data_IF_850576344828
#
_entry.id   IF_850576344828
#
_cell.length_a   1.000
_cell.length_b   1.000
_cell.length_c   1.000
_cell.angle_alpha   90.00
_cell.angle_beta   90.00
_cell.angle_gamma   90.00
#
_symmetry.space_group_name_H-M   'P 1'
#
loop_
_entity.id
_entity.type
_entity.pdbx_description
1 polymer ?
#
# COMPACT_ATOMS: atom_id res chain seq x y z
N UNK A 1 4.01 -1.39 6.93
CA UNK A 1 3.15 -1.24 5.31
C UNK A 1 3.26 -0.39 4.28
N UNK A 2 4.00 1.00 4.48
CA UNK A 2 3.86 2.07 4.11
C UNK A 2 5.48 1.80 2.82
N UNK A 3 6.62 0.98 3.40
CA UNK A 3 7.49 0.78 2.63
C UNK A 3 7.05 -0.38 1.77
N UNK A 4 5.98 -1.19 1.59
CA UNK A 4 5.69 -2.13 1.28
C UNK A 4 4.52 -1.19 0.08
N UNK A 5 3.83 -0.31 -0.35
CA UNK A 5 3.70 0.38 -1.11
C UNK A 5 4.45 1.45 -1.72
N UNK A 6 5.21 1.62 -1.00
CA UNK A 6 6.46 2.45 -1.11
C UNK A 6 7.29 1.49 -2.60
N UNK A 7 7.57 0.30 -2.02
CA UNK A 7 8.00 -0.62 -3.43
C UNK A 7 7.01 -1.09 -4.40
N UNK A 8 5.86 -0.81 -4.57
CA UNK A 8 5.14 -1.12 -5.42
C UNK A 8 4.66 0.54 -6.79
N UNK A 9 4.59 1.86 -5.61
CA UNK A 9 4.93 2.95 -6.14
C UNK A 9 6.18 3.08 -7.09
N UNK A 10 6.83 2.48 -6.61
CA UNK A 10 8.48 2.63 -7.41
C UNK A 10 8.76 1.98 -8.93
N UNK A 11 8.10 0.80 -8.02
CA UNK A 11 7.58 -0.35 -9.61
C UNK A 11 7.10 0.19 -10.59
N UNK A 12 6.07 0.44 -10.09
CA UNK A 12 5.07 1.09 -11.07
C UNK A 12 5.43 2.57 -12.31
N UNK A 13 6.25 3.85 -11.12
CA UNK A 13 6.60 4.69 -11.91
C UNK A 13 7.42 4.02 -12.46
N UNK A 14 8.10 3.11 -12.47
CA UNK A 14 9.94 2.65 -12.97
C UNK A 14 9.48 2.13 -14.67
N UNK A 15 8.03 1.63 -14.85
CA UNK A 15 7.52 0.90 -15.97
C UNK A 15 6.40 1.61 -16.75
N UNK A 16 6.02 2.70 -15.74
CA UNK A 16 4.90 3.67 -16.63
C UNK A 16 3.69 2.94 -16.17
N UNK A 17 3.69 2.39 -15.29
CA UNK A 17 1.90 0.94 -15.21
C UNK A 17 1.30 1.34 -14.51
N UNK A 18 0.38 1.68 -13.83
CA UNK A 18 -1.01 1.54 -12.81
C UNK A 18 -0.87 0.01 -11.95
N UNK A 19 -1.44 0.94 -10.38
CA UNK A 19 -1.58 -0.50 -9.99
C UNK A 19 -3.05 -0.69 -9.16
N UNK A 20 -3.62 -1.79 -8.60
CA UNK A 20 -4.78 -1.26 -7.23
C UNK A 20 -4.26 -2.82 -6.97
N UNK A 21 -5.07 -2.42 -5.56
CA UNK A 21 -4.74 -3.55 -4.16
C UNK A 21 -5.98 -4.18 -4.03
N UNK A 22 -6.34 -5.14 -3.38
CA UNK A 22 -7.51 -6.10 -3.03
C UNK A 22 -6.77 -6.23 -1.46
N UNK A 23 -8.52 -5.89 -0.51
CA UNK A 23 -8.31 -6.14 0.55
C UNK A 23 -8.44 -7.69 1.44
N UNK A 24 -7.23 -8.82 1.62
CA UNK A 24 -7.71 -10.02 1.54
C UNK A 24 -8.14 -9.86 3.38
N UNK A 25 -7.57 -10.05 3.82
CA UNK A 25 -7.57 -10.42 5.65
C UNK A 25 -6.92 -9.26 6.62
N UNK A 26 -7.16 -9.56 7.44
CA UNK A 26 -6.56 -8.54 8.81
C UNK A 26 -7.82 -8.68 9.85
N UNK A 27 -7.87 -9.30 11.38
CA UNK A 27 -8.82 -9.42 11.80
C UNK A 27 -8.50 -8.79 13.40
N UNK A 28 -7.43 -8.12 13.68
CA UNK A 28 -7.19 -7.28 14.81
C UNK A 28 -7.54 -5.65 13.83
N UNK A 29 -8.55 -5.36 14.30
CA UNK A 29 -9.61 -4.01 14.17
C UNK A 29 -8.72 -2.90 15.06
N UNK A 30 -8.34 -3.12 15.77
CA UNK A 30 -7.46 -2.24 16.66
C UNK A 30 -6.07 -1.60 15.36
N UNK A 31 -5.65 -2.26 14.74
CA UNK A 31 -4.49 -2.02 14.23
C UNK A 31 -4.72 -1.97 12.15
N UNK A 32 -5.80 -2.63 12.08
CA UNK A 32 -6.17 -2.79 10.31
C UNK A 32 -6.27 -1.63 10.12
N UNK A 33 -6.86 -0.37 10.21
CA UNK A 33 -7.19 0.46 9.52
C UNK A 33 -5.28 1.70 9.48
N UNK A 34 -4.88 1.47 10.74
CA UNK A 34 -3.25 2.48 10.68
C UNK A 34 -2.62 1.36 9.77
N UNK A 35 -2.65 0.23 9.72
CA UNK A 35 -1.98 -0.70 8.57
C UNK A 35 -2.63 -0.53 6.87
N UNK A 36 -3.82 -0.80 6.68
CA UNK A 36 -3.95 -0.21 5.63
C UNK A 36 -3.55 1.94 5.47
N UNK A 37 -3.82 2.12 5.74
CA UNK A 37 -3.50 3.85 6.07
C UNK A 37 -2.06 3.78 5.36
N UNK A 38 -0.94 3.18 6.47
CA UNK A 38 0.14 3.44 6.21
C UNK A 38 0.65 2.36 4.44
N UNK A 39 -0.10 1.55 3.99
CA UNK A 39 0.15 1.19 2.71
C UNK A 39 -0.20 2.23 1.76
N UNK A 40 -1.60 2.40 1.88
CA UNK A 40 -1.81 3.45 1.04
C UNK A 40 -0.72 4.60 0.51
N UNK A 41 -0.82 5.46 1.75
CA UNK A 41 0.49 6.43 1.85
C UNK A 41 2.06 6.07 0.17
N UNK A 42 2.17 5.10 1.26
CA UNK A 42 3.39 4.17 0.59
C UNK A 42 2.80 3.80 -1.14
N UNK A 43 2.07 3.49 -1.35
CA UNK A 43 1.39 3.20 -2.59
C UNK A 43 0.86 4.38 -3.56
N UNK A 44 0.78 6.17 -2.64
CA UNK A 44 1.01 7.04 -3.24
C UNK A 44 2.11 7.81 -3.55
N UNK A 45 3.07 7.48 -2.77
CA UNK A 45 4.11 7.58 -2.83
C UNK A 45 4.67 8.97 -1.41
N UNK A 46 4.13 8.91 -0.72
CA UNK A 46 4.06 10.08 0.63
C UNK A 46 4.56 9.18 1.47
#
# INVERSE_FOLDING_TARGET
YQEMGRMVHNTCKKLGIGSFGLLEGGYNHSVLGQNVLAFLRGLQGL
#
